data_IF_269127565303
#
_entry.id   IF_269127565303
#
_cell.length_a   1.000
_cell.length_b   1.000
_cell.length_c   1.000
_cell.angle_alpha   90.00
_cell.angle_beta   90.00
_cell.angle_gamma   90.00
#
_symmetry.space_group_name_H-M   'P 1'
#
loop_
_entity.id
_entity.type
_entity.pdbx_description
1 polymer ?
#
# COMPACT_ATOMS: atom_id res chain seq x y z
N UNK A 1 -14.28 0.68 -5.57
CA UNK A 1 -13.12 1.95 -5.56
C UNK A 1 -12.24 1.16 -5.25
N UNK A 2 -10.83 1.21 -5.52
CA UNK A 2 -9.65 1.35 -5.39
C UNK A 2 -8.72 2.21 -4.16
N UNK A 3 -8.56 2.05 -2.91
CA UNK A 3 -7.95 3.14 -2.51
C UNK A 3 -6.36 2.61 -2.70
N UNK A 4 -5.68 4.04 -2.67
CA UNK A 4 -4.21 3.77 -2.35
C UNK A 4 -3.88 4.16 -0.78
N UNK A 5 -3.00 3.77 -0.47
CA UNK A 5 -2.67 4.16 1.23
C UNK A 5 -1.50 3.78 1.82
N UNK A 6 -0.85 4.45 2.37
CA UNK A 6 0.78 4.94 2.93
C UNK A 6 0.85 4.69 4.21
N UNK A 7 1.70 3.57 4.89
CA UNK A 7 2.25 3.46 5.91
C UNK A 7 3.85 3.18 5.93
N UNK A 8 4.67 3.15 7.26
CA UNK A 8 5.85 3.87 8.00
C UNK A 8 5.73 2.16 8.72
N UNK A 9 5.10 1.79 8.88
CA UNK A 9 5.42 0.58 9.86
C UNK A 9 3.59 -0.29 9.99
N UNK A 10 3.50 -1.67 9.69
CA UNK A 10 2.73 -2.55 10.02
C UNK A 10 1.67 -2.42 11.23
N UNK A 11 1.64 -1.95 12.41
CA UNK A 11 1.09 -1.54 13.06
C UNK A 11 -0.14 -0.40 13.49
N UNK A 12 0.16 0.22 12.05
CA UNK A 12 -0.13 1.39 11.47
C UNK A 12 -1.92 1.02 10.42
N UNK A 13 -1.48 -0.41 10.49
CA UNK A 13 -2.82 -1.34 9.41
C UNK A 13 -3.92 -1.41 10.00
N UNK A 14 -5.21 -1.08 9.30
CA UNK A 14 -6.37 -1.15 9.64
C UNK A 14 -6.40 -2.72 9.82
N UNK A 15 -7.18 -3.19 10.43
CA UNK A 15 -7.55 -4.88 10.79
C UNK A 15 -9.15 -4.75 10.16
N UNK A 16 -9.28 -6.36 9.49
CA UNK A 16 -8.46 -7.09 9.08
C UNK A 16 -7.83 -6.64 7.98
N UNK A 17 -6.48 -6.95 7.92
CA UNK A 17 -5.30 -6.67 6.78
C UNK A 17 -5.01 -8.17 6.31
N UNK A 18 -4.68 -8.35 5.29
CA UNK A 18 -3.81 -9.04 4.41
C UNK A 18 -2.74 -8.27 3.81
N UNK A 19 -1.31 -8.86 4.44
CA UNK A 19 -0.07 -8.66 3.88
C UNK A 19 0.44 -9.42 3.08
N UNK A 20 0.88 -8.94 2.25
CA UNK A 20 1.47 -9.69 0.54
C UNK A 20 2.59 -9.64 0.64
N UNK A 21 3.13 -10.45 0.52
CA UNK A 21 4.71 -11.00 0.43
C UNK A 21 4.76 -11.56 -0.84
N UNK A 22 5.74 -11.00 -1.62
CA UNK A 22 5.85 -11.58 -2.77
C UNK A 22 7.10 -11.75 -3.30
N UNK A 23 7.48 -12.51 -4.08
CA UNK A 23 9.03 -14.02 -4.47
C UNK A 23 9.16 -14.04 -6.00
N UNK A 24 9.87 -13.90 -6.36
CA UNK A 24 10.44 -14.22 -7.20
C UNK A 24 10.07 -15.18 -7.60
N UNK A 25 9.66 -16.43 -8.68
CA UNK A 25 9.72 -17.30 -9.13
C UNK A 25 10.69 -17.24 -10.47
N UNK A 26 11.36 -18.89 -10.77
CA UNK A 26 11.45 -19.28 -12.25
C UNK A 26 10.82 -20.10 -12.78
N UNK A 27 9.87 -20.82 -12.12
CA UNK A 27 9.01 -21.91 -12.86
C UNK A 27 7.73 -21.50 -12.79
N UNK A 28 6.73 -21.88 -12.13
CA UNK A 28 5.68 -21.33 -11.92
C UNK A 28 5.02 -19.94 -10.52
N UNK A 29 4.02 -20.01 -10.60
CA UNK A 29 3.14 -18.50 -9.71
C UNK A 29 2.30 -19.98 -8.60
N UNK A 30 2.93 -19.73 -7.55
CA UNK A 30 2.76 -20.54 -6.07
C UNK A 30 2.09 -19.26 -5.02
N UNK A 31 1.04 -20.07 -4.50
CA UNK A 31 0.32 -19.34 -3.61
C UNK A 31 0.20 -20.17 -2.39
N UNK A 32 1.10 -19.34 -1.40
CA UNK A 32 1.23 -19.63 -0.12
C UNK A 32 0.19 -18.54 0.91
N UNK A 33 -0.73 -19.05 1.24
CA UNK A 33 -1.84 -18.33 2.66
C UNK A 33 -1.38 -18.96 3.43
N UNK A 34 -1.14 -18.11 4.85
CA UNK A 34 -0.27 -18.39 5.77
C UNK A 34 -1.26 -17.42 6.79
N UNK A 35 -2.38 -18.07 7.75
CA UNK A 35 -2.79 -17.76 8.78
C UNK A 35 -2.12 -17.55 10.00
N UNK A 36 -2.04 -16.29 10.46
CA UNK A 36 -1.51 -16.72 11.82
C UNK A 36 -2.24 -16.34 12.80
N UNK A 37 -2.24 -16.82 14.18
CA UNK A 37 -2.55 -16.91 15.56
C UNK A 37 -3.30 -15.80 15.70
N UNK A 38 -2.64 -14.57 15.13
CA UNK A 38 -3.26 -13.28 15.61
C UNK A 38 -3.78 -12.32 14.37
N UNK A 39 -4.46 -13.22 14.33
CA UNK A 39 -5.67 -13.11 12.63
C UNK A 39 -4.84 -12.25 11.35
N UNK A 40 -3.69 -11.98 11.55
CA UNK A 40 -2.84 -11.46 10.58
C UNK A 40 -2.60 -12.51 9.19
N UNK A 41 -3.15 -12.43 7.95
CA UNK A 41 -3.43 -13.08 7.02
C UNK A 41 -1.92 -12.71 5.97
N UNK A 42 -1.15 -13.91 5.71
CA UNK A 42 0.13 -13.48 4.56
C UNK A 42 -0.45 -14.49 3.92
N UNK A 43 -0.09 -13.49 2.67
CA UNK A 43 -0.14 -14.35 1.12
C UNK A 43 1.44 -14.03 0.32
N UNK A 44 1.62 -14.93 0.86
CA UNK A 44 3.01 -15.31 -0.15
C UNK A 44 2.82 -15.68 -1.54
N UNK A 45 2.96 -15.47 -2.40
CA UNK A 45 2.87 -14.79 -3.74
C UNK A 45 4.18 -15.34 -4.79
N UNK A 46 4.60 -16.53 -5.18
CA UNK A 46 5.51 -16.26 -6.19
C UNK A 46 5.34 -16.05 -7.40
N UNK A 47 6.03 -15.20 -8.07
CA UNK A 47 5.32 -14.88 -9.37
C UNK A 47 7.03 -14.94 -10.27
N UNK A 48 6.44 -14.73 -11.98
CA UNK A 48 7.51 -14.51 -13.05
C UNK A 48 6.84 -13.29 -13.62
N UNK A 49 7.65 -12.46 -14.48
CA UNK A 49 7.24 -10.61 -14.50
C UNK A 49 6.11 -11.06 -16.00
N UNK A 50 6.11 -12.64 -16.90
CA UNK A 50 5.61 -12.61 -18.02
C UNK A 50 4.43 -12.91 -17.54
N UNK A 51 3.86 -13.26 -16.22
CA UNK A 51 2.30 -13.85 -15.97
C UNK A 51 1.48 -12.62 -15.31
N UNK A 52 0.18 -13.12 -16.18
CA UNK A 52 -0.44 -11.83 -15.73
C UNK A 52 -0.91 -12.09 -14.14
N UNK A 53 -0.12 -11.09 -13.47
CA UNK A 53 -0.15 -11.27 -12.26
C UNK A 53 -0.91 -10.53 -11.46
N UNK A 54 -1.79 -9.81 -12.26
CA UNK A 54 -2.87 -8.81 -11.67
C UNK A 54 -4.50 -10.05 -11.77
N UNK A 55 -4.55 -10.97 -12.41
CA UNK A 55 -5.54 -12.05 -12.74
C UNK A 55 -4.91 -13.41 -11.46
N UNK A 56 -4.10 -13.38 -11.24
CA UNK A 56 -3.33 -14.45 -10.51
C UNK A 56 -3.46 -13.84 -8.96
N UNK A 57 -3.47 -12.78 -8.59
CA UNK A 57 -3.36 -12.30 -7.35
C UNK A 57 -5.11 -11.78 -6.97
N UNK A 58 -5.79 -11.19 -8.03
CA UNK A 58 -7.24 -11.40 -7.84
C UNK A 58 -7.92 -12.69 -7.74
N UNK A 59 -7.33 -13.51 -8.28
CA UNK A 59 -8.50 -15.05 -8.02
C UNK A 59 -7.79 -15.46 -6.73
N UNK A 60 -6.79 -15.43 -5.86
CA UNK A 60 -5.75 -15.80 -5.06
C UNK A 60 -6.38 -15.03 -3.65
N UNK A 61 -7.27 -14.10 -4.13
CA UNK A 61 -7.87 -12.96 -2.49
C UNK A 61 -9.61 -12.92 -2.83
N UNK A 62 -9.87 -13.87 -4.18
CA UNK A 62 -11.24 -13.80 -4.43
C UNK A 62 -11.73 -14.78 -3.64
N UNK A 63 -12.47 -14.56 -2.40
CA UNK A 63 -13.46 -15.36 -1.36
C UNK A 63 -12.65 -15.30 -0.14
N UNK A 64 -11.58 -14.17 0.30
CA UNK A 64 -11.09 -13.99 1.48
C UNK A 64 -11.72 -12.37 2.19
N UNK A 65 -12.76 -12.77 1.28
CA UNK A 65 -13.49 -11.36 1.82
C UNK A 65 -12.28 -9.85 2.51
N UNK A 66 -11.22 -9.78 1.53
CA UNK A 66 -10.42 -8.72 2.49
C UNK A 66 -10.50 -7.19 1.87
N UNK A 67 -10.74 -6.57 2.43
CA UNK A 67 -10.36 -5.01 2.41
C UNK A 67 -9.38 -3.94 2.93
N UNK A 68 -8.29 -4.60 2.85
CA UNK A 68 -7.29 -4.10 3.21
C UNK A 68 -6.24 -5.09 2.76
N UNK A 69 -5.30 -4.98 2.01
CA UNK A 69 -3.89 -5.22 1.42
C UNK A 69 -2.46 -4.05 1.86
N UNK A 70 -1.52 -5.43 2.06
CA UNK A 70 -0.49 -4.13 2.56
C UNK A 70 -0.08 -5.10 1.67
N UNK A 71 1.59 -4.30 1.29
CA UNK A 71 2.32 -5.28 0.76
C UNK A 71 4.25 -3.83 0.82
N UNK A 72 4.89 -4.40 0.89
CA UNK A 72 6.32 -3.78 0.31
C UNK A 72 6.99 -3.22 -0.98
N UNK A 73 6.59 -2.33 -1.13
CA UNK A 73 7.09 -2.03 -2.89
C UNK A 73 8.34 -2.75 -3.12
N UNK A 74 9.50 -2.22 -2.46
CA UNK A 74 10.44 -2.29 -2.62
C UNK A 74 11.08 -3.57 -3.30
N UNK A 75 10.72 -5.14 -2.94
CA UNK A 75 10.53 -5.69 -3.83
C UNK A 75 10.22 -6.28 -5.13
N UNK A 76 9.89 -5.26 -5.33
CA UNK A 76 9.64 -4.90 -7.02
C UNK A 76 10.60 -4.98 -8.21
N UNK A 77 11.54 -4.54 -7.38
CA UNK A 77 12.91 -4.21 -8.17
C UNK A 77 13.76 -5.54 -8.00
N UNK A 78 13.57 -6.35 -7.23
CA UNK A 78 14.08 -7.29 -7.53
C UNK A 78 13.61 -8.25 -8.68
N UNK A 79 11.78 -8.17 -8.79
CA UNK A 79 11.45 -9.14 -9.67
C UNK A 79 11.34 -8.78 -11.02
N UNK A 80 11.43 -7.39 -11.52
CA UNK A 80 10.96 -6.51 -12.36
C UNK A 80 12.59 -6.63 -12.98
N UNK A 81 13.65 -6.20 -12.12
CA UNK A 81 15.03 -5.60 -12.49
C UNK A 81 15.14 -4.47 -13.36
N UNK A 82 14.05 -3.28 -12.34
CA UNK A 82 13.86 -2.19 -12.85
C UNK A 82 14.26 -1.50 -11.86
N UNK A 83 13.93 0.39 -11.71
CA UNK A 83 13.93 1.18 -10.85
C UNK A 83 12.51 0.82 -10.29
N UNK A 84 12.18 1.63 -8.90
CA UNK A 84 11.26 1.38 -8.00
C UNK A 84 10.14 2.31 -8.66
N UNK A 85 10.11 3.46 -9.42
CA UNK A 85 9.38 3.97 -10.06
C UNK A 85 9.03 2.94 -11.42
N UNK A 86 9.57 2.31 -12.34
CA UNK A 86 8.88 1.91 -13.61
C UNK A 86 8.76 0.48 -12.91
N UNK A 87 9.12 -0.41 -12.00
CA UNK A 87 8.60 -1.71 -11.60
C UNK A 87 7.18 -1.39 -11.08
N UNK A 88 6.59 -0.32 -10.26
CA UNK A 88 5.85 0.29 -9.67
C UNK A 88 4.65 0.37 -10.65
N UNK A 89 4.98 1.03 -12.02
CA UNK A 89 4.05 1.62 -12.72
C UNK A 89 3.88 0.26 -13.90
N UNK A 90 5.22 -0.72 -14.27
CA UNK A 90 4.49 -1.94 -14.55
C UNK A 90 3.57 -2.84 -13.88
N UNK A 91 4.14 -2.86 -12.49
CA UNK A 91 3.23 -3.98 -11.79
C UNK A 91 1.68 -3.51 -11.45
N UNK A 92 1.52 -1.77 -11.58
CA UNK A 92 0.21 -1.26 -11.16
C UNK A 92 -0.79 -1.64 -12.43
N UNK A 93 -0.09 -0.93 -13.92
CA UNK A 93 -0.56 -1.36 -15.02
C UNK A 93 -0.96 -3.24 -14.88
N UNK A 94 -0.28 -4.28 -14.38
CA UNK A 94 -0.46 -5.45 -14.43
C UNK A 94 -1.74 -5.41 -13.68
N UNK A 95 -2.01 -4.84 -12.82
CA UNK A 95 -2.96 -5.13 -11.31
C UNK A 95 -4.25 -4.64 -11.27
N UNK A 96 -4.78 -3.19 -11.58
CA UNK A 96 -5.22 -2.30 -11.49
C UNK A 96 -6.96 -2.97 -12.41
N UNK A 97 -6.80 -3.59 -13.73
CA UNK A 97 -7.51 -3.69 -14.74
C UNK A 97 -8.23 -4.97 -13.42
N UNK A 98 -7.93 -5.87 -13.10
CA UNK A 98 -7.91 -6.99 -12.24
C UNK A 98 -9.07 -6.44 -11.24
N UNK A 99 -8.59 -5.28 -10.48
CA UNK A 99 -9.43 -4.84 -9.33
C UNK A 99 -10.62 -3.96 -9.68
N UNK A 100 -11.17 -3.86 -10.78
CA UNK A 100 -11.97 -2.56 -11.48
C UNK A 100 -13.57 -2.67 -10.32
N UNK A 101 -13.54 -4.18 -9.94
CA UNK A 101 -15.05 -4.39 -8.92
C UNK A 101 -14.84 -4.02 -7.76
N UNK A 102 -13.25 -4.11 -7.33
CA UNK A 102 -13.01 -4.61 -5.81
C UNK A 102 -13.07 -2.96 -5.30
N UNK A 103 -13.67 -3.36 -4.04
CA UNK A 103 -13.90 -1.94 -2.85
C UNK A 103 -12.88 -2.38 -1.81
N UNK A 104 -12.00 -1.50 -1.23
CA UNK A 104 -10.78 -1.46 -0.64
C UNK A 104 -9.57 -0.72 -0.49
N UNK A 105 -8.52 -1.11 -0.10
CA UNK A 105 -7.81 -0.29 0.32
C UNK A 105 -6.28 -1.06 0.15
N UNK A 106 -5.18 -0.68 -0.71
CA UNK A 106 -3.79 -0.89 -0.93
C UNK A 106 -2.90 -0.46 -0.15
N UNK A 107 -2.42 -0.70 0.80
CA UNK A 107 -1.32 0.58 1.57
C UNK A 107 -0.02 -0.41 1.14
N UNK A 108 0.78 0.71 1.23
CA UNK A 108 2.19 0.30 0.46
C UNK A 108 2.93 0.93 1.72
N UNK A 109 3.76 -0.21 2.47
CA UNK A 109 5.23 0.36 3.32
C UNK A 109 5.83 1.05 2.73
N UNK A 110 6.01 2.14 2.91
CA UNK A 110 7.00 3.46 3.07
C UNK A 110 7.75 4.14 3.86
N UNK A 111 8.89 3.77 3.95
CA UNK A 111 9.97 4.37 4.86
C UNK A 111 10.34 5.51 4.27
N UNK A 112 11.68 5.72 3.61
CA UNK A 112 12.68 6.67 3.07
C UNK A 112 12.33 6.65 1.52
N UNK A 113 11.01 6.93 0.99
CA UNK A 113 11.04 7.20 -0.86
C UNK A 113 9.74 7.40 -0.16
N UNK A 114 9.57 8.16 -1.92
CA UNK A 114 7.91 9.04 -2.52
C UNK A 114 7.32 7.99 -3.18
N UNK A 115 6.07 7.99 -3.15
CA UNK A 115 5.21 7.21 -4.18
C UNK A 115 4.05 8.07 -4.95
N UNK A 116 4.50 9.46 -4.87
CA UNK A 116 3.55 10.22 -5.17
C UNK A 116 3.43 10.66 -6.16
N UNK A 117 4.27 10.33 -7.03
CA UNK A 117 4.50 10.24 -8.82
C UNK A 117 3.90 9.28 -9.24
N UNK A 118 3.70 8.10 -8.91
CA UNK A 118 3.39 6.47 -9.14
C UNK A 118 1.68 6.75 -9.67
N UNK A 119 1.29 7.38 -7.94
CA UNK A 119 0.30 7.38 -7.73
C UNK A 119 -0.72 8.01 -9.10
N UNK A 120 0.31 9.20 -8.75
CA UNK A 120 -0.66 10.08 -9.68
C UNK A 120 -0.73 9.99 -11.13
N UNK A 121 0.40 8.87 -10.98
CA UNK A 121 -0.10 8.49 -12.83
C UNK A 121 -1.11 7.23 -12.79
N UNK A 122 -1.08 6.50 -11.73
CA UNK A 122 -2.48 5.21 -12.13
C UNK A 122 -3.43 6.09 -11.62
N UNK A 123 -3.99 7.27 -10.74
CA UNK A 123 -5.36 8.05 -10.74
C UNK A 123 -5.45 8.44 -12.07
N UNK A 124 -4.53 8.96 -12.93
CA UNK A 124 -4.81 9.76 -14.37
C UNK A 124 -5.66 8.43 -15.12
N UNK A 125 -4.91 7.30 -15.07
CA UNK A 125 -5.14 5.93 -16.04
C UNK A 125 -6.18 5.31 -15.83
N UNK A 126 -6.69 5.18 -14.44
CA UNK A 126 -7.38 4.14 -13.77
C UNK A 126 -8.29 5.04 -13.04
N UNK A 127 -9.56 4.81 -13.50
CA UNK A 127 -10.73 5.72 -13.14
C UNK A 127 -10.90 5.23 -11.42
N UNK A 128 -11.16 4.15 -11.49
CA UNK A 128 -11.50 3.14 -10.20
C UNK A 128 -10.12 3.19 -8.98
N UNK A 129 -9.22 4.18 -9.51
CA UNK A 129 -8.05 3.97 -8.73
C UNK A 129 -8.04 5.52 -7.85
N UNK A 130 -7.71 5.61 -6.47
CA UNK A 130 -7.81 6.93 -5.88
C UNK A 130 -6.75 6.81 -4.57
N UNK A 131 -6.08 8.36 -4.37
CA UNK A 131 -5.72 8.47 -2.90
C UNK A 131 -6.49 9.75 -2.23
N UNK A 132 -6.19 9.05 -1.23
CA UNK A 132 -7.21 10.29 -0.32
C UNK A 132 -6.29 10.20 1.23
N UNK A 133 -6.13 11.35 1.62
CA UNK A 133 -5.26 12.05 2.38
C UNK A 133 -5.16 10.81 3.80
N UNK A 134 -6.81 10.86 4.39
CA UNK A 134 -7.11 9.87 4.86
C UNK A 134 -6.57 8.35 5.00
N UNK A 135 -6.01 7.73 3.83
CA UNK A 135 -5.52 6.46 3.88
C UNK A 135 -3.41 6.64 3.88
N UNK A 136 -3.36 7.54 3.90
CA UNK A 136 -1.41 8.04 4.58
C UNK A 136 -1.37 7.98 6.06
N UNK A 137 -1.36 6.77 6.34
CA UNK A 137 -1.02 6.60 8.72
C UNK A 137 0.50 6.74 8.45
N UNK A 138 1.20 7.60 7.74
CA UNK A 138 2.68 8.19 8.28
C UNK A 138 2.75 8.48 9.21
N UNK A 139 3.60 8.06 10.16
CA UNK A 139 3.49 9.02 11.79
C UNK A 139 4.45 10.37 11.26
N UNK A 140 5.01 10.23 10.33
CA UNK A 140 6.14 11.76 10.23
C UNK A 140 4.99 12.76 9.69
N UNK A 141 3.35 12.44 9.42
CA UNK A 141 2.54 13.22 9.30
C UNK A 141 1.88 13.75 10.16
N UNK A 142 1.67 12.92 11.28
CA UNK A 142 1.03 12.87 12.65
C UNK A 142 1.90 13.95 13.83
N UNK A 143 3.42 14.37 13.64
CA UNK A 143 3.68 14.57 14.53
C UNK A 143 3.46 16.47 14.30
N UNK A 144 2.84 17.27 13.32
CA UNK A 144 1.99 17.87 13.31
C UNK A 144 1.36 18.62 14.35
N UNK A 145 1.93 18.63 15.39
CA UNK A 145 1.16 18.93 16.63
C UNK A 145 0.64 20.43 16.74
N UNK A 146 -0.49 20.92 16.83
CA UNK A 146 -1.34 21.97 16.78
C UNK A 146 -0.21 22.47 18.16
N UNK A 147 0.68 23.22 17.74
CA UNK A 147 1.49 24.64 19.14
C UNK A 147 0.10 25.39 19.00
N UNK A 148 -1.34 25.71 19.62
CA UNK A 148 -1.78 26.43 20.02
C UNK A 148 -0.92 27.66 20.58
N UNK A 149 -0.17 28.24 20.18
CA UNK A 149 0.48 29.88 20.59
C UNK A 149 -1.08 31.17 20.96
N UNK A 150 -1.71 30.29 22.38
CA UNK A 150 -2.40 31.27 23.17
C UNK A 150 -2.11 31.18 24.61
N UNK A 151 -1.00 31.55 24.72
CA UNK A 151 -1.01 32.38 26.13
C UNK A 151 -0.40 33.76 26.28
N UNK A 152 -1.07 34.63 26.23
CA UNK A 152 -1.05 35.93 26.68
C UNK A 152 -0.13 36.07 27.55
N UNK A 153 1.16 36.59 27.37
CA UNK A 153 1.75 37.54 28.79
C UNK A 153 1.27 38.29 28.62
N UNK A 154 0.16 38.70 30.01
CA UNK A 154 -0.31 39.81 30.24
C UNK A 154 0.80 40.72 31.37
N UNK A 155 1.79 41.65 30.81
CA UNK A 155 2.85 42.37 31.71
C UNK A 155 1.92 43.73 32.71
N UNK A 156 1.45 43.13 33.72
CA UNK A 156 1.44 44.53 34.81
C UNK A 156 2.32 45.10 35.18
N UNK A 157 2.65 46.36 34.22
CA UNK A 157 3.86 47.32 34.42
C UNK A 157 3.33 47.87 36.17
N UNK A 158 3.21 47.35 37.71
CA UNK A 158 3.54 48.62 38.76
C UNK A 158 4.72 49.23 38.74
N UNK A 159 4.95 50.45 38.78
CA UNK A 159 5.84 51.44 39.57
C UNK A 159 4.91 52.97 38.90
#
# INVERSE_FOLDING_TARGET
MVNLGLIDKYTLLPQPALILKLHKSQNKAKTILKIDANKTAWLQLFFHPSQPFGEVLFEAISGLNVKHICFDPTVLVSIYKLSLIDALTKWGESIWPSFKKWDGTFFFLVKNYSLEEVFTKWIKKFTHVCFKEKYDLRESKNSTTKINFNNSISLSTTT
#
